data_IF_473174338274
#
_entry.id   IF_473174338274
#
_cell.length_a   1.000
_cell.length_b   1.000
_cell.length_c   1.000
_cell.angle_alpha   90.00
_cell.angle_beta   90.00
_cell.angle_gamma   90.00
#
_symmetry.space_group_name_H-M   'P 1'
#
loop_
_entity.id
_entity.type
_entity.pdbx_description
1 polymer ?
#
# COMPACT_ATOMS: atom_id res chain seq x y z
N UNK A 1 50.58 0.08 25.74
CA UNK A 1 49.02 -0.43 25.82
C UNK A 1 47.72 0.12 26.10
N UNK A 2 47.68 2.05 25.26
CA UNK A 2 46.70 2.54 25.96
C UNK A 2 46.18 2.96 24.75
N UNK A 3 46.79 2.53 23.18
CA UNK A 3 45.83 3.12 21.88
C UNK A 3 44.96 1.47 21.93
N UNK A 4 44.79 0.54 21.62
CA UNK A 4 44.43 -0.72 22.20
C UNK A 4 42.61 -0.59 22.59
N UNK A 5 42.59 -0.25 24.28
CA UNK A 5 41.50 0.41 24.66
C UNK A 5 40.47 1.67 23.80
N UNK A 6 41.32 2.01 23.22
CA UNK A 6 40.61 3.30 22.61
C UNK A 6 39.85 2.79 21.56
N UNK A 7 40.47 2.14 21.08
CA UNK A 7 39.92 1.60 19.26
C UNK A 7 38.34 0.54 19.87
N UNK A 8 38.77 -0.37 21.00
CA UNK A 8 37.84 -1.15 20.96
C UNK A 8 35.95 -0.35 21.72
N UNK A 9 36.51 0.78 22.62
CA UNK A 9 35.37 1.72 22.79
C UNK A 9 35.03 2.26 21.85
N UNK A 10 35.51 2.77 20.57
CA UNK A 10 34.73 3.45 19.61
C UNK A 10 34.50 2.61 18.79
N UNK A 11 34.60 1.44 18.56
CA UNK A 11 34.26 0.01 17.51
C UNK A 11 32.45 -0.32 18.46
N UNK A 12 32.46 -0.22 20.13
CA UNK A 12 31.27 -0.68 20.63
C UNK A 12 30.56 0.44 20.45
N UNK A 13 31.18 1.88 20.76
CA UNK A 13 29.49 2.83 20.43
C UNK A 13 29.04 3.23 18.79
N UNK A 14 30.19 2.57 17.74
CA UNK A 14 29.83 2.25 16.46
C UNK A 14 28.60 1.57 16.08
N UNK A 15 28.48 0.35 16.98
CA UNK A 15 27.77 -1.21 16.67
C UNK A 15 26.48 -0.39 17.40
N UNK A 16 26.60 -0.06 18.46
CA UNK A 16 24.95 0.54 19.60
C UNK A 16 24.22 1.53 18.63
N UNK A 17 25.03 2.36 17.42
CA UNK A 17 24.39 3.16 16.99
C UNK A 17 23.61 2.85 15.78
N UNK A 18 24.27 1.54 15.24
CA UNK A 18 23.56 0.83 14.26
C UNK A 18 22.42 -0.20 14.19
N UNK A 19 22.44 -0.36 15.71
CA UNK A 19 21.33 -1.29 15.91
C UNK A 19 20.35 -0.56 16.39
N UNK A 20 20.27 0.75 16.83
CA UNK A 20 19.17 2.13 17.32
C UNK A 20 18.81 1.96 15.75
N UNK A 21 19.54 2.16 14.11
CA UNK A 21 18.91 2.66 12.88
C UNK A 21 18.19 1.34 12.61
N UNK A 22 18.67 0.03 12.69
CA UNK A 22 18.40 -0.99 12.12
C UNK A 22 16.88 -1.39 12.62
N UNK A 23 16.21 -0.36 13.53
CA UNK A 23 14.50 -0.42 13.71
C UNK A 23 13.74 -0.11 13.02
N UNK A 24 13.84 -1.11 11.45
CA UNK A 24 12.41 -1.28 10.75
C UNK A 24 11.19 -1.99 11.41
N UNK A 25 10.77 -1.47 12.64
CA UNK A 25 9.23 -1.60 12.74
C UNK A 25 8.54 -1.52 11.86
N UNK A 26 8.28 -2.52 11.47
CA UNK A 26 7.10 -2.90 10.26
C UNK A 26 5.72 -2.35 10.95
N UNK A 27 5.19 -1.11 10.81
CA UNK A 27 4.51 -0.66 11.47
C UNK A 27 3.34 -1.69 10.62
N UNK A 28 2.96 -2.38 11.64
CA UNK A 28 1.50 -3.36 11.23
C UNK A 28 0.20 -2.72 11.22
N UNK A 29 0.25 -1.84 9.62
CA UNK A 29 -0.87 -1.75 9.11
C UNK A 29 -1.97 -3.03 8.69
N UNK A 30 -1.97 -3.70 10.09
CA UNK A 30 -3.57 -4.79 9.72
C UNK A 30 -4.60 -3.66 10.38
N UNK A 31 -5.20 -2.77 9.50
CA UNK A 31 -6.50 -2.06 9.99
C UNK A 31 -6.81 -2.85 9.72
N UNK A 32 -7.89 -3.95 10.14
CA UNK A 32 -8.45 -4.86 9.99
C UNK A 32 -9.81 -4.75 9.27
N UNK A 33 -9.42 -5.00 7.69
CA UNK A 33 -10.38 -4.53 6.57
C UNK A 33 -11.83 -4.78 7.47
N UNK A 34 -13.04 -4.74 7.95
CA UNK A 34 -13.93 -4.85 7.71
C UNK A 34 -14.31 -5.45 6.40
N UNK A 35 -14.13 -6.14 6.46
CA UNK A 35 -14.95 -6.71 4.86
C UNK A 35 -16.45 -6.95 4.89
N UNK A 36 -17.23 -6.27 4.23
CA UNK A 36 -18.38 -5.53 4.83
C UNK A 36 -19.19 -7.03 4.47
N UNK A 37 -19.41 -7.83 5.39
CA UNK A 37 -19.85 -8.91 5.08
C UNK A 37 -21.48 -8.84 4.61
N UNK A 38 -21.64 -7.63 3.64
CA UNK A 38 -23.06 -7.84 3.22
C UNK A 38 -23.55 -9.04 1.72
N UNK A 39 -24.51 -9.24 1.98
CA UNK A 39 -24.47 -10.69 0.91
C UNK A 39 -24.13 -10.37 -0.79
N UNK A 40 -22.86 -11.32 -0.46
CA UNK A 40 -23.11 -10.80 -2.30
C UNK A 40 -24.10 -10.81 -3.60
N UNK A 41 -24.01 -9.67 -4.08
CA UNK A 41 -25.08 -9.79 -5.16
C UNK A 41 -25.19 -10.94 -6.21
N UNK A 42 -26.19 -11.53 -6.62
CA UNK A 42 -25.89 -12.74 -7.54
C UNK A 42 -26.13 -12.50 -8.66
N UNK A 43 -26.65 -11.33 -8.83
CA UNK A 43 -26.52 -10.56 -10.00
C UNK A 43 -25.10 -9.41 -10.58
N UNK A 44 -24.45 -9.98 -11.37
CA UNK A 44 -23.65 -8.39 -11.79
C UNK A 44 -24.49 -7.77 -12.49
N UNK A 45 -25.50 -7.72 -12.70
CA UNK A 45 -26.17 -6.43 -13.52
C UNK A 45 -26.12 -5.32 -12.79
N UNK A 46 -25.41 -4.58 -13.60
CA UNK A 46 -24.69 -3.09 -13.20
C UNK A 46 -23.18 -3.10 -13.13
N UNK A 47 -22.39 -4.27 -13.34
CA UNK A 47 -21.35 -3.85 -12.69
C UNK A 47 -20.33 -4.20 -13.86
N UNK A 48 -20.32 -2.98 -14.39
CA UNK A 48 -19.29 -3.12 -16.02
C UNK A 48 -18.10 -2.30 -15.36
N UNK A 49 -17.02 -2.98 -15.98
CA UNK A 49 -15.87 -2.51 -16.10
C UNK A 49 -15.59 -1.46 -16.87
N UNK A 50 -14.76 -0.46 -16.44
CA UNK A 50 -14.59 1.00 -16.73
C UNK A 50 -13.38 1.10 -17.13
N UNK A 51 -12.78 0.64 -18.58
CA UNK A 51 -11.65 0.65 -19.17
C UNK A 51 -10.84 2.82 -19.48
N UNK A 52 -10.32 3.11 -18.95
CA UNK A 52 -10.06 4.19 -18.65
C UNK A 52 -8.85 4.43 -20.24
N UNK A 53 -9.07 4.92 -21.10
CA UNK A 53 -8.25 5.31 -22.43
C UNK A 53 -6.63 6.28 -21.88
N UNK A 54 -5.77 5.71 -21.66
CA UNK A 54 -4.39 7.11 -21.47
C UNK A 54 -5.07 8.49 -21.36
N UNK A 55 -5.11 8.62 -22.65
CA UNK A 55 -5.55 10.35 -22.82
C UNK A 55 -6.92 10.70 -21.68
N UNK A 56 -7.60 10.01 -21.56
CA UNK A 56 -8.74 10.35 -20.58
C UNK A 56 -8.27 10.14 -19.44
N UNK A 57 -7.42 8.99 -18.78
CA UNK A 57 -6.31 9.42 -17.42
C UNK A 57 -5.71 10.46 -17.25
N UNK A 58 -4.99 10.82 -17.99
CA UNK A 58 -4.71 12.16 -18.14
C UNK A 58 -4.91 13.61 -17.73
N UNK A 59 -6.18 13.47 -18.28
CA UNK A 59 -7.06 14.60 -18.25
C UNK A 59 -7.98 14.87 -16.58
N UNK A 60 -7.99 13.26 -16.39
CA UNK A 60 -9.04 13.01 -14.80
C UNK A 60 -7.78 13.44 -14.12
N UNK A 61 -6.79 12.88 -14.18
CA UNK A 61 -5.40 13.30 -13.00
C UNK A 61 -5.23 14.50 -12.72
N UNK A 62 -5.54 15.64 -14.14
CA UNK A 62 -5.30 16.90 -13.74
C UNK A 62 -6.65 17.84 -13.47
N UNK A 63 -7.96 17.19 -13.64
CA UNK A 63 -9.34 17.87 -12.86
C UNK A 63 -9.23 17.17 -11.63
N UNK A 64 -9.49 15.99 -11.31
CA UNK A 64 -10.07 15.14 -10.29
C UNK A 64 -9.02 13.64 -10.49
N UNK A 65 -7.87 14.12 -9.45
CA UNK A 65 -6.97 12.60 -9.43
C UNK A 65 -8.06 11.44 -8.67
N UNK A 66 -8.72 11.80 -8.22
CA UNK A 66 -9.54 10.91 -6.87
C UNK A 66 -10.81 9.95 -7.87
N UNK A 67 -10.83 10.92 -8.98
CA UNK A 67 -12.02 9.76 -9.52
C UNK A 67 -11.39 8.55 -10.19
N UNK A 68 -10.08 9.28 -11.06
CA UNK A 68 -9.37 7.88 -10.98
C UNK A 68 -8.95 6.37 -10.29
N UNK A 69 -8.89 6.91 -8.60
CA UNK A 69 -8.79 6.07 -7.72
C UNK A 69 -10.18 5.63 -7.45
N UNK A 70 -11.28 5.94 -7.74
CA UNK A 70 -12.43 5.88 -7.71
C UNK A 70 -12.81 4.74 -8.67
N UNK A 71 -12.45 4.59 -9.67
CA UNK A 71 -12.79 4.00 -10.80
C UNK A 71 -12.14 2.38 -10.73
N UNK A 72 -10.47 2.73 -10.17
CA UNK A 72 -9.94 1.76 -10.05
C UNK A 72 -10.15 0.69 -9.21
N UNK A 73 -10.82 1.38 -8.03
CA UNK A 73 -11.69 1.04 -6.46
C UNK A 73 -13.53 -0.35 -6.81
N UNK A 74 -13.67 0.68 -7.34
CA UNK A 74 -15.18 0.06 -8.64
C UNK A 74 -14.82 -1.09 -9.52
N UNK A 75 -13.47 -0.79 -9.71
CA UNK A 75 -12.93 -1.78 -10.89
C UNK A 75 -12.78 -3.27 -10.04
N UNK A 76 -11.62 -3.15 -9.13
CA UNK A 76 -11.09 -4.09 -8.06
C UNK A 76 -12.24 -4.92 -7.22
N UNK A 77 -13.37 -3.77 -7.20
CA UNK A 77 -14.24 -4.78 -6.39
C UNK A 77 -15.50 -5.47 -7.17
N UNK A 78 -16.10 -5.22 -8.43
CA UNK A 78 -16.34 -6.06 -9.63
C UNK A 78 -15.50 -7.29 -10.05
N UNK A 79 -14.44 -6.81 -9.91
CA UNK A 79 -13.52 -8.10 -10.16
C UNK A 79 -13.64 -9.22 -8.65
N UNK A 80 -13.61 -8.73 -7.62
CA UNK A 80 -13.49 -9.46 -6.11
C UNK A 80 -14.57 -10.08 -5.97
N UNK A 81 -15.93 -9.48 -6.86
CA UNK A 81 -17.73 -10.26 -7.42
C UNK A 81 -17.65 -11.54 -7.89
N UNK A 82 -16.46 -11.48 -8.59
CA UNK A 82 -16.69 -12.12 -10.09
C UNK A 82 -17.28 -12.06 -11.20
N UNK A 83 -17.66 -10.50 -11.06
CA UNK A 83 -18.42 -9.68 -12.16
C UNK A 83 -18.08 -10.16 -13.47
N UNK A 84 -16.66 -9.75 -13.63
CA UNK A 84 -16.02 -9.97 -14.94
C UNK A 84 -14.42 -10.38 -14.57
N UNK A 85 -13.90 -11.02 -16.07
CA UNK A 85 -12.91 -11.89 -16.17
C UNK A 85 -11.63 -11.12 -16.93
#
# INVERSE_FOLDING_TARGET
MVRTRRFAWRGAAVASLVAILSGCTATAWTEKVKIDSTPMPTECAGWQKIDLKQRATLVLLREDPRLVVDIDSHNLKGRNLGCWQ
#
